data_IF_000845912413
#
_entry.id   IF_000845912413
#
_cell.length_a   1.000
_cell.length_b   1.000
_cell.length_c   1.000
_cell.angle_alpha   90.00
_cell.angle_beta   90.00
_cell.angle_gamma   90.00
#
_symmetry.space_group_name_H-M   'P 1'
#
loop_
_entity.id
_entity.type
_entity.pdbx_description
1 polymer ?
#
# COMPACT_ATOMS: atom_id res chain seq x y z
N UNK A 1 2.04 14.56 -21.05
CA UNK A 1 0.83 14.33 -21.07
C UNK A 1 0.47 12.80 -20.35
N UNK A 2 0.08 11.94 -19.42
CA UNK A 2 0.06 11.12 -18.85
C UNK A 2 -0.97 10.39 -20.08
N UNK A 3 -0.34 9.27 -19.91
CA UNK A 3 -1.55 8.07 -20.89
C UNK A 3 -2.71 7.81 -20.53
N UNK A 4 -3.66 7.58 -21.22
CA UNK A 4 -4.94 7.08 -20.88
C UNK A 4 -5.27 5.86 -19.68
N UNK A 5 -3.97 4.78 -19.81
CA UNK A 5 -3.69 3.98 -19.14
C UNK A 5 -3.47 4.56 -18.00
N UNK A 6 -2.63 5.64 -17.81
CA UNK A 6 -2.41 6.26 -16.03
C UNK A 6 -3.33 6.49 -15.88
N UNK A 7 -4.06 6.98 -16.28
CA UNK A 7 -5.42 8.14 -15.41
C UNK A 7 -6.41 6.77 -15.02
N UNK A 8 -6.62 5.91 -16.31
CA UNK A 8 -7.60 4.77 -15.64
C UNK A 8 -7.19 4.44 -14.75
N UNK A 9 -5.62 4.01 -14.01
CA UNK A 9 -5.10 2.81 -13.22
C UNK A 9 -5.50 4.23 -11.98
N UNK A 10 -5.03 4.73 -12.45
CA UNK A 10 -4.99 5.93 -10.82
C UNK A 10 -6.60 6.20 -10.02
N UNK A 11 -7.40 6.39 -10.93
CA UNK A 11 -8.78 6.60 -10.80
C UNK A 11 -9.56 5.05 -10.14
N UNK A 12 -9.03 3.89 -10.59
CA UNK A 12 -9.12 2.55 -9.86
C UNK A 12 -8.55 2.73 -8.75
N UNK A 13 -7.44 3.06 -8.58
CA UNK A 13 -6.59 2.83 -7.46
C UNK A 13 -6.96 3.86 -6.00
N UNK A 14 -7.84 5.00 -6.85
CA UNK A 14 -7.89 5.60 -5.81
C UNK A 14 -9.68 5.23 -4.83
N UNK A 15 -10.02 4.31 -5.17
CA UNK A 15 -11.10 3.73 -4.67
C UNK A 15 -10.82 3.24 -3.51
N UNK A 16 -11.60 3.51 -2.29
CA UNK A 16 -11.21 3.18 -0.69
C UNK A 16 -11.79 1.55 -0.67
N UNK A 17 -12.50 0.99 -1.06
CA UNK A 17 -12.96 -0.61 -1.17
C UNK A 17 -11.90 -1.27 -1.43
N UNK A 18 -10.82 -0.87 -2.88
CA UNK A 18 -9.58 -1.47 -3.44
C UNK A 18 -8.88 -0.99 -2.33
N UNK A 19 -8.27 0.20 -2.31
CA UNK A 19 -7.19 0.48 -1.24
C UNK A 19 -7.07 -1.06 0.25
N UNK A 20 -8.49 -0.78 0.92
CA UNK A 20 -8.93 -1.65 2.02
C UNK A 20 -8.42 -3.10 1.71
N UNK A 21 -9.43 -3.41 0.73
CA UNK A 21 -9.18 -5.02 0.51
C UNK A 21 -7.67 -5.60 0.11
N UNK A 22 -7.26 -4.45 -0.28
CA UNK A 22 -5.75 -5.17 -1.03
C UNK A 22 -4.94 -5.53 0.86
N UNK A 23 -5.38 -5.01 1.76
CA UNK A 23 -4.66 -5.51 3.34
C UNK A 23 -5.02 -6.62 2.95
N UNK A 24 -6.09 -7.53 2.59
CA UNK A 24 -6.34 -8.81 2.58
C UNK A 24 -5.24 -9.74 2.11
N UNK A 25 -4.29 -8.89 1.10
CA UNK A 25 -3.00 -10.04 0.36
C UNK A 25 -1.94 -9.89 1.37
N UNK A 26 -1.61 -9.63 2.52
CA UNK A 26 -0.60 -9.66 3.76
C UNK A 26 -0.79 -10.56 4.21
N UNK A 27 -1.98 -10.94 5.13
CA UNK A 27 -2.53 -12.14 5.63
C UNK A 27 -2.39 -13.38 4.98
N UNK A 28 -2.94 -13.30 4.03
CA UNK A 28 -3.23 -14.48 2.92
C UNK A 28 -2.20 -14.84 2.15
N UNK A 29 -1.14 -14.17 2.05
CA UNK A 29 0.43 -14.37 1.70
C UNK A 29 1.43 -14.93 2.65
N UNK A 30 0.94 -14.78 4.68
CA UNK A 30 1.67 -15.19 5.69
C UNK A 30 0.70 -16.10 5.34
N UNK A 31 -0.53 -16.66 5.77
CA UNK A 31 -0.78 -17.67 5.87
C UNK A 31 -0.48 -18.86 4.55
N UNK A 32 -0.48 -18.40 3.68
CA UNK A 32 0.31 -19.54 2.45
C UNK A 32 1.45 -19.74 2.26
N UNK A 33 2.54 -19.05 3.25
CA UNK A 33 3.70 -19.20 3.39
C UNK A 33 4.03 -19.85 4.53
N UNK A 34 3.17 -19.46 5.50
CA UNK A 34 3.08 -20.20 6.90
C UNK A 34 2.77 -21.83 7.07
N UNK A 35 1.64 -21.72 5.92
CA UNK A 35 1.00 -23.60 5.63
C UNK A 35 2.13 -24.74 4.63
N UNK A 36 2.96 -23.31 3.68
CA UNK A 36 3.42 -24.31 2.62
C UNK A 36 2.63 -24.63 1.91
N UNK A 37 1.40 -23.73 1.62
CA UNK A 37 -0.18 -23.92 0.92
C UNK A 37 -0.17 -23.07 -0.32
N UNK A 38 0.14 -23.89 -1.30
CA UNK A 38 0.33 -23.67 -3.05
C UNK A 38 -1.36 -23.20 -3.23
N UNK A 39 -2.40 -23.57 -2.72
CA UNK A 39 -3.58 -23.10 -2.87
C UNK A 39 -3.91 -21.80 -2.40
N UNK A 40 -3.15 -21.41 -0.77
CA UNK A 40 -3.64 -20.32 -0.86
C UNK A 40 -2.55 -19.25 -1.34
N UNK A 41 -1.60 -19.78 -1.95
CA UNK A 41 -0.79 -18.65 -2.53
C UNK A 41 -1.79 -18.17 -3.67
N UNK A 42 -1.99 -19.24 -4.18
CA UNK A 42 -3.18 -19.28 -5.81
C UNK A 42 -3.89 -18.04 -5.50
N UNK A 43 -4.60 -17.96 -4.28
CA UNK A 43 -5.65 -17.30 -3.94
C UNK A 43 -4.78 -15.77 -3.48
N UNK A 44 -4.02 -15.27 -2.67
CA UNK A 44 -3.43 -14.44 -2.51
C UNK A 44 -3.04 -13.74 -3.68
N UNK A 45 -2.05 -14.41 -4.75
CA UNK A 45 -1.67 -13.68 -6.41
C UNK A 45 -3.03 -13.91 -7.02
N UNK A 46 -3.97 -14.71 -7.11
CA UNK A 46 -5.42 -14.37 -7.91
C UNK A 46 -6.06 -13.00 -7.42
N UNK A 47 -5.80 -12.90 -6.11
CA UNK A 47 -6.49 -11.23 -5.37
C UNK A 47 -5.91 -10.71 -5.50
N UNK A 48 -4.73 -10.61 -5.44
CA UNK A 48 -3.90 -9.26 -6.03
C UNK A 48 -3.96 -8.62 -7.26
N UNK A 49 -3.83 -9.82 -8.23
CA UNK A 49 -4.21 -9.64 -9.58
C UNK A 49 -5.44 -8.84 -10.12
N UNK A 50 -6.82 -9.77 -9.05
CA UNK A 50 -7.83 -9.44 -9.63
C UNK A 50 -8.57 -7.86 -8.91
N UNK A 51 -7.86 -7.31 -7.67
CA UNK A 51 -8.23 -6.39 -6.93
C UNK A 51 -8.06 -4.95 -7.65
N UNK A 52 -7.12 -4.33 -8.58
CA UNK A 52 -7.01 -3.46 -9.49
C UNK A 52 -7.86 -3.40 -10.51
N UNK A 53 -8.95 -4.65 -10.99
CA UNK A 53 -10.11 -4.67 -11.81
C UNK A 53 -11.02 -4.46 -11.48
N UNK A 54 -11.23 -5.23 -10.35
CA UNK A 54 -12.38 -5.53 -9.07
C UNK A 54 -13.50 -4.36 -8.31
N UNK A 55 -13.10 -3.49 -8.49
CA UNK A 55 -13.82 -1.94 -8.11
C UNK A 55 -13.05 -0.96 -9.42
N UNK A 56 -14.41 -0.25 -9.33
CA UNK A 56 -14.37 0.77 -10.70
C UNK A 56 -14.04 2.25 -9.90
N UNK A 57 -13.94 3.77 -10.95
CA UNK A 57 -13.83 4.35 -9.80
C UNK A 57 -14.67 4.99 -9.32
N UNK A 58 -13.94 5.47 -7.70
CA UNK A 58 -14.83 5.56 -6.97
C UNK A 58 -15.58 7.10 -7.14
N UNK A 59 -16.87 6.95 -6.93
CA UNK A 59 -18.00 7.85 -6.54
C UNK A 59 -17.43 9.27 -6.17
N UNK A 60 -17.84 10.06 -5.92
CA UNK A 60 -16.50 11.45 -5.61
C UNK A 60 -16.90 11.82 -3.89
N UNK A 61 -16.71 10.97 -3.32
CA UNK A 61 -16.61 10.77 -2.13
C UNK A 61 -15.32 11.28 -1.52
N UNK A 62 -14.98 12.36 -1.12
CA UNK A 62 -13.95 12.94 -0.89
C UNK A 62 -13.26 13.14 0.27
N UNK A 63 -13.73 12.72 1.41
CA UNK A 63 -13.53 12.37 2.64
C UNK A 63 -12.62 10.87 3.13
N UNK A 64 -13.04 10.04 2.35
CA UNK A 64 -12.09 8.98 2.73
C UNK A 64 -10.52 8.59 2.84
N UNK A 65 -10.03 8.47 3.87
CA UNK A 65 -8.23 8.48 3.96
C UNK A 65 -7.16 7.80 3.24
N UNK A 66 -8.21 6.49 2.80
CA UNK A 66 -7.38 5.94 1.52
C UNK A 66 -7.63 6.50 0.26
N UNK A 67 -8.56 7.25 0.02
CA UNK A 67 -8.97 7.94 -1.15
C UNK A 67 -7.47 9.19 -1.51
N UNK A 68 -7.76 10.11 -0.51
CA UNK A 68 -6.57 11.16 0.05
C UNK A 68 -5.23 10.35 -0.09
N UNK A 69 -4.73 9.19 0.42
CA UNK A 69 -3.63 8.77 0.34
C UNK A 69 -3.46 8.91 -0.95
N UNK A 70 -3.67 7.65 -1.74
CA UNK A 70 -3.70 7.43 -2.97
C UNK A 70 -3.07 9.00 -4.18
N UNK A 71 -4.53 9.82 -3.02
CA UNK A 71 -4.28 11.63 -4.41
C UNK A 71 -3.05 11.49 -3.99
N UNK A 72 -2.48 11.63 -3.02
CA UNK A 72 -1.21 12.02 -2.27
C UNK A 72 0.47 11.44 -2.54
N UNK A 73 0.04 10.30 -3.01
CA UNK A 73 1.19 9.17 -3.56
C UNK A 73 0.90 9.38 -5.10
N UNK A 74 -0.18 9.83 -5.55
CA UNK A 74 0.33 10.20 -7.28
C UNK A 74 0.80 11.39 -7.07
N UNK A 75 0.57 13.01 -6.75
CA UNK A 75 0.66 14.23 -6.77
C UNK A 75 2.50 14.01 -6.29
N UNK A 76 3.01 13.12 -5.21
CA UNK A 76 4.38 13.22 -4.58
C UNK A 76 5.07 12.68 -6.25
N UNK A 77 4.36 11.28 -6.83
CA UNK A 77 5.43 10.67 -7.86
C UNK A 77 4.78 11.67 -9.50
N UNK A 78 3.96 12.72 -9.37
CA UNK A 78 3.72 13.55 -10.99
C UNK A 78 4.97 14.95 -10.69
N UNK A 79 5.28 14.71 -9.12
CA UNK A 79 6.72 16.16 -8.80
C UNK A 79 8.29 14.92 -9.26
N UNK A 80 7.94 13.65 -9.40
CA UNK A 80 9.10 13.06 -9.60
C UNK A 80 9.91 13.18 -8.69
N UNK A 81 9.46 12.84 -7.12
CA UNK A 81 9.71 12.82 -5.85
C UNK A 81 9.95 11.01 -5.59
N UNK A 82 11.04 10.49 -5.12
CA UNK A 82 11.51 9.35 -5.00
C UNK A 82 10.50 8.86 -3.22
N UNK A 83 10.34 7.29 -4.13
CA UNK A 83 9.37 6.92 -2.68
C UNK A 83 10.19 5.95 -2.06
N UNK A 84 11.64 5.85 -2.10
CA UNK A 84 12.41 5.11 -1.59
C UNK A 84 13.86 6.26 -1.46
N UNK A 85 14.38 6.24 -0.35
CA UNK A 85 15.36 7.29 0.26
C UNK A 85 16.00 7.27 1.59
N UNK A 86 16.84 7.89 1.89
CA UNK A 86 17.31 8.11 3.09
C UNK A 86 16.38 9.62 3.89
N UNK A 87 15.68 10.44 3.41
CA UNK A 87 14.66 11.30 3.38
C UNK A 87 13.51 10.96 4.15
N UNK A 88 13.10 11.80 4.27
CA UNK A 88 11.51 11.86 5.31
C UNK A 88 10.39 12.22 4.20
N UNK A 89 9.59 11.37 4.13
CA UNK A 89 8.76 10.27 4.39
C UNK A 89 9.19 9.06 3.60
N UNK A 90 10.55 8.90 2.95
CA UNK A 90 11.06 7.79 1.88
C UNK A 90 11.66 6.65 2.75
N UNK A 91 12.13 7.01 3.86
CA UNK A 91 12.91 6.44 4.82
C UNK A 91 12.04 5.01 5.52
N UNK A 92 10.51 5.55 5.59
CA UNK A 92 9.56 4.28 6.10
C UNK A 92 9.43 3.18 5.41
N UNK A 93 9.28 3.41 4.02
CA UNK A 93 9.53 2.40 3.13
C UNK A 93 10.63 1.78 3.05
N UNK A 94 11.50 2.42 2.87
CA UNK A 94 13.11 1.50 3.02
C UNK A 94 12.83 0.56 4.35
N UNK A 95 12.51 0.90 5.68
CA UNK A 95 12.03 0.46 7.06
C UNK A 95 10.94 -0.55 6.69
N UNK A 96 9.82 0.27 5.90
CA UNK A 96 8.75 -1.20 5.82
C UNK A 96 9.25 -2.17 4.81
N UNK A 97 10.43 -2.60 3.74
CA UNK A 97 10.90 -3.66 3.31
C UNK A 97 11.84 -4.08 3.90
N UNK A 98 12.34 -3.61 4.94
CA UNK A 98 12.88 -4.58 5.92
C UNK A 98 11.90 -5.35 7.16
N UNK A 99 11.15 -4.43 7.81
CA UNK A 99 9.83 -5.23 8.16
C UNK A 99 9.47 -6.26 7.78
N UNK A 100 8.48 -6.07 5.94
CA UNK A 100 8.13 -7.07 5.54
C UNK A 100 9.31 -8.21 5.23
N UNK A 101 10.23 -7.85 4.93
CA UNK A 101 11.04 -9.26 4.51
C UNK A 101 11.23 -9.98 5.43
N UNK A 102 11.34 -9.25 6.94
CA UNK A 102 11.51 -10.08 8.01
C UNK A 102 10.05 -11.00 8.90
N UNK A 103 9.47 -10.61 7.95
CA UNK A 103 8.15 -11.11 8.51
C UNK A 103 7.68 -12.42 7.13
N UNK A 104 8.00 -12.24 6.41
CA UNK A 104 8.54 -13.16 5.09
C UNK A 104 9.09 -14.73 5.86
N UNK A 105 10.46 -13.96 6.37
CA UNK A 105 11.20 -14.90 6.87
C UNK A 105 10.66 -15.35 7.84
N UNK A 106 10.24 -14.79 8.69
CA UNK A 106 9.38 -15.56 10.04
C UNK A 106 8.65 -16.46 9.71
N UNK A 107 7.52 -15.99 8.90
CA UNK A 107 6.68 -17.17 8.28
C UNK A 107 7.28 -18.56 7.64
N UNK A 108 8.29 -18.12 6.75
CA UNK A 108 8.88 -19.56 6.23
C UNK A 108 9.80 -20.16 7.76
N UNK A 109 10.24 -19.73 8.56
CA UNK A 109 10.25 -20.17 9.75
C UNK A 109 9.31 -20.64 10.35
N UNK A 110 8.11 -20.49 10.45
CA UNK A 110 6.96 -20.89 11.35
C UNK A 110 6.91 -20.16 12.93
N UNK A 111 7.64 -19.11 13.13
CA UNK A 111 7.40 -17.81 14.02
C UNK A 111 6.14 -17.06 14.29
N UNK A 112 5.08 -17.61 14.47
CA UNK A 112 3.90 -16.95 14.81
C UNK A 112 3.67 -16.11 15.62
N UNK A 113 4.51 -15.35 16.28
CA UNK A 113 4.13 -14.35 17.03
C UNK A 113 5.76 -13.14 16.86
N UNK A 114 6.42 -13.45 15.97
CA UNK A 114 7.41 -12.69 15.57
C UNK A 114 6.99 -12.25 14.04
N UNK A 115 6.13 -13.34 13.22
CA UNK A 115 5.76 -12.97 11.92
C UNK A 115 4.26 -11.87 12.26
N UNK A 116 3.66 -12.03 13.21
CA UNK A 116 2.36 -11.24 13.47
C UNK A 116 3.23 -9.91 14.23
N UNK A 117 3.90 -9.20 14.78
CA UNK A 117 4.39 -8.38 15.22
C UNK A 117 5.26 -7.87 13.92
N UNK A 118 6.05 -8.46 13.32
CA UNK A 118 6.79 -7.94 11.94
C UNK A 118 5.82 -7.27 11.31
N UNK A 119 5.35 -8.33 10.87
CA UNK A 119 3.73 -7.50 9.62
C UNK A 119 3.03 -6.21 10.20
N UNK A 120 2.73 -6.36 11.29
CA UNK A 120 2.06 -5.27 12.67
C UNK A 120 2.87 -4.11 12.29
N UNK A 121 3.79 -4.39 12.57
CA UNK A 121 5.06 -3.01 12.15
C UNK A 121 5.42 -2.82 10.59
N UNK A 122 4.99 -3.83 9.32
CA UNK A 122 4.92 -3.34 8.28
C UNK A 122 3.77 -2.77 7.53
N UNK A 123 3.04 -2.71 8.37
CA UNK A 123 1.50 -2.48 8.21
C UNK A 123 1.36 -0.87 8.82
N UNK A 124 2.09 -0.64 9.90
CA UNK A 124 1.92 0.51 10.69
C UNK A 124 2.95 1.39 9.93
N UNK A 125 4.30 1.51 9.49
CA UNK A 125 5.04 1.69 8.64
C UNK A 125 4.45 2.23 7.10
N UNK A 126 3.61 1.36 6.07
CA UNK A 126 2.66 1.66 5.55
C UNK A 126 1.97 2.79 5.57
N UNK A 127 1.52 2.78 6.45
CA UNK A 127 0.08 3.82 7.08
C UNK A 127 0.89 4.86 7.71
N UNK A 128 2.05 5.28 8.43
CA UNK A 128 2.52 6.38 8.30
C UNK A 128 3.42 6.95 7.07
N UNK A 129 3.79 6.10 6.74
CA UNK A 129 4.05 6.34 4.85
C UNK A 129 3.16 7.33 4.04
N UNK A 130 1.84 6.87 4.17
CA UNK A 130 0.47 7.46 3.69
C UNK A 130 0.40 8.41 4.24
N UNK A 131 0.48 8.31 5.75
CA UNK A 131 -0.21 9.46 6.46
C UNK A 131 0.76 10.84 5.98
N UNK A 132 1.98 10.60 6.48
CA UNK A 132 2.90 11.63 5.95
C UNK A 132 2.67 12.19 4.45
N UNK A 133 2.46 11.32 3.94
CA UNK A 133 2.24 12.66 2.06
C UNK A 133 0.87 13.29 2.67
N UNK A 134 -0.12 12.48 3.12
CA UNK A 134 -1.58 13.11 3.22
C UNK A 134 -0.83 14.70 3.86
N UNK A 135 -0.30 14.61 5.10
CA UNK A 135 -0.30 15.76 5.46
C UNK A 135 1.23 16.87 4.73
N UNK A 136 1.66 16.56 3.77
CA UNK A 136 2.63 16.81 2.63
C UNK A 136 1.71 17.21 2.09
N UNK A 137 0.49 16.92 1.13
CA UNK A 137 -0.32 17.45 -0.27
C UNK A 137 -0.98 18.45 0.68
N UNK A 138 -1.66 18.51 1.82
CA UNK A 138 -1.99 19.28 2.40
C UNK A 138 -1.52 20.58 2.80
N UNK A 139 0.08 20.59 3.18
CA UNK A 139 0.60 21.72 3.21
C UNK A 139 1.08 22.51 2.12
N UNK A 140 0.73 21.55 0.98
CA UNK A 140 1.66 22.40 -0.45
C UNK A 140 0.07 22.88 -1.20
N UNK A 141 -1.19 22.30 -0.87
CA UNK A 141 -2.10 23.09 -1.11
C UNK A 141 -2.57 24.00 -0.66
N UNK A 142 -1.99 24.21 0.46
CA UNK A 142 -2.43 25.86 1.57
C UNK A 142 -1.31 26.78 1.42
N UNK A 143 -0.13 26.26 0.90
CA UNK A 143 0.63 26.88 0.06
C UNK A 143 0.70 27.63 -1.27
N UNK A 144 -0.05 27.31 -1.94
CA UNK A 144 -0.55 27.67 -3.57
C UNK A 144 -2.01 28.58 -3.46
N UNK A 145 -2.49 28.77 -2.56
CA UNK A 145 -3.79 29.40 -2.25
C UNK A 145 -3.57 30.77 -1.95
#
# INVERSE_FOLDING_TARGET
>A
MASDAWERFWSRHSNPKSGWSRLLTGPLLLAALYRRSWRLLAVAVGWTALNPIAFGAPEESTDDWMYRGVRAERAWLEEGRPVFGAGYPEILNVLNLGAFAYTVYAALARKPARMALAYAVSVGLKFWFTEALIRWQRADDGAGG
#
